data_IF_967931857150
#
_entry.id   IF_967931857150
#
_cell.length_a   1.000
_cell.length_b   1.000
_cell.length_c   1.000
_cell.angle_alpha   90.00
_cell.angle_beta   90.00
_cell.angle_gamma   90.00
#
_symmetry.space_group_name_H-M   'P 1'
#
loop_
_entity.id
_entity.type
_entity.pdbx_description
1 polymer ?
#
# COMPACT_ATOMS: atom_id res chain seq x y z
N UNK A 1 -6.82 -3.79 -6.30
CA UNK A 1 -6.15 -2.64 -6.53
C UNK A 1 -4.71 -2.42 -6.07
N UNK A 2 -3.59 -2.93 -6.51
CA UNK A 2 -2.30 -2.54 -5.10
C UNK A 2 -1.67 -1.26 -5.95
N UNK A 3 -1.64 -0.40 -4.67
CA UNK A 3 -0.98 0.92 -5.15
C UNK A 3 0.58 0.88 -4.29
N UNK A 4 1.52 1.32 -5.01
CA UNK A 4 2.79 1.70 -4.36
C UNK A 4 3.51 2.79 -4.66
N UNK A 5 4.11 3.62 -3.06
CA UNK A 5 4.34 4.58 -2.65
C UNK A 5 6.02 4.82 -3.65
N UNK A 6 6.84 5.44 -4.64
CA UNK A 6 7.85 5.47 -4.84
C UNK A 6 9.03 4.37 -4.78
N UNK A 7 8.57 3.28 -4.49
CA UNK A 7 9.44 1.85 -4.24
C UNK A 7 9.45 1.47 -5.53
N UNK A 8 10.32 2.15 -7.08
CA UNK A 8 10.45 1.50 -8.11
C UNK A 8 10.66 0.03 -8.50
N UNK A 9 11.61 -0.48 -7.40
CA UNK A 9 12.17 -1.88 -7.58
C UNK A 9 10.83 -2.75 -7.13
N UNK A 10 10.32 -2.29 -6.20
CA UNK A 10 9.18 -2.96 -5.61
C UNK A 10 8.18 -2.91 -6.26
N UNK A 11 7.46 -1.81 -7.06
CA UNK A 11 6.06 -2.13 -7.99
C UNK A 11 6.96 -3.45 -9.42
N UNK A 12 7.61 -3.07 -9.65
CA UNK A 12 8.17 -3.83 -11.52
C UNK A 12 8.02 -5.17 -10.52
N UNK A 13 8.43 -5.62 -9.44
CA UNK A 13 9.00 -6.83 -8.58
C UNK A 13 7.67 -7.23 -8.36
N UNK A 14 6.61 -6.43 -7.76
CA UNK A 14 5.19 -7.01 -7.39
C UNK A 14 4.08 -7.05 -8.63
N UNK A 15 4.32 -6.00 -10.18
CA UNK A 15 4.42 -6.23 -11.09
C UNK A 15 3.95 -7.64 -11.43
N UNK A 16 5.36 -8.01 -11.44
CA UNK A 16 5.31 -9.39 -12.40
C UNK A 16 4.91 -10.72 -11.15
N UNK A 17 5.18 -10.46 -10.06
CA UNK A 17 4.34 -11.86 -9.19
C UNK A 17 3.05 -11.72 -9.23
N UNK A 18 2.06 -10.90 -9.34
CA UNK A 18 0.77 -10.25 -8.56
C UNK A 18 0.05 -10.28 -10.36
N UNK A 19 0.65 -9.40 -11.15
CA UNK A 19 -0.37 -9.30 -12.34
C UNK A 19 -0.41 -10.15 -12.97
N UNK A 20 0.23 -11.65 -13.11
CA UNK A 20 -0.45 -12.97 -13.80
C UNK A 20 -1.80 -13.54 -12.81
N UNK A 21 -1.41 -12.98 -11.91
CA UNK A 21 -2.73 -13.29 -10.91
C UNK A 21 -3.89 -12.65 -10.77
N UNK A 22 -4.04 -11.58 -11.71
CA UNK A 22 -5.44 -10.39 -11.92
C UNK A 22 -5.11 -9.62 -11.31
N UNK A 23 -4.06 -9.21 -10.08
CA UNK A 23 -4.13 -7.97 -9.04
C UNK A 23 -3.22 -6.66 -10.30
N UNK A 24 -4.13 -6.02 -10.42
CA UNK A 24 -3.43 -4.66 -11.03
C UNK A 24 -2.47 -3.99 -9.86
N UNK A 25 -1.12 -3.76 -10.55
CA UNK A 25 -0.78 -3.17 -9.53
C UNK A 25 0.06 -1.42 -10.05
N UNK A 26 -0.37 -0.73 -9.25
CA UNK A 26 0.57 1.04 -9.95
C UNK A 26 1.14 1.83 -9.01
N UNK A 27 1.66 2.26 -9.69
CA UNK A 27 2.57 3.41 -8.95
C UNK A 27 2.27 4.59 -8.65
N UNK A 28 2.13 5.22 -8.03
CA UNK A 28 1.92 6.77 -7.66
C UNK A 28 2.94 7.42 -6.74
N UNK A 29 3.27 8.76 -7.22
CA UNK A 29 3.79 9.89 -6.47
C UNK A 29 3.25 11.15 -6.06
N UNK A 30 3.51 11.41 -5.06
CA UNK A 30 2.52 12.19 -4.23
C UNK A 30 1.76 13.32 -4.42
N UNK A 31 2.23 14.22 -5.29
CA UNK A 31 1.22 14.76 -6.06
C UNK A 31 -0.47 14.47 -7.02
N UNK A 32 0.46 12.84 -7.60
CA UNK A 32 -1.05 11.76 -8.09
C UNK A 32 -1.94 10.99 -7.14
N UNK A 33 -1.62 11.43 -6.12
CA UNK A 33 -2.63 10.33 -4.78
C UNK A 33 -3.56 11.46 -4.17
N UNK A 34 -3.58 12.83 -4.07
CA UNK A 34 -4.88 13.64 -3.98
C UNK A 34 -5.50 13.60 -5.23
N UNK A 35 -5.37 13.37 -6.61
CA UNK A 35 -5.89 13.33 -7.47
C UNK A 35 -6.99 12.15 -7.82
N UNK A 36 -6.30 10.63 -6.95
CA UNK A 36 -6.89 9.53 -6.97
C UNK A 36 -8.14 9.06 -6.25
N UNK A 37 -7.57 10.03 -5.33
CA UNK A 37 -8.80 10.19 -4.01
C UNK A 37 -10.28 10.60 -3.72
N UNK A 38 -9.66 11.92 -4.74
CA UNK A 38 -10.71 12.51 -5.37
C UNK A 38 -11.66 12.02 -6.55
N UNK A 39 -10.88 10.92 -7.17
CA UNK A 39 -11.53 10.31 -8.17
C UNK A 39 -12.20 9.10 -8.01
N UNK A 40 -12.61 8.91 -6.62
CA UNK A 40 -12.92 7.88 -5.81
C UNK A 40 -12.42 6.42 -6.08
N UNK A 41 -11.48 6.45 -6.74
CA UNK A 41 -10.32 5.00 -7.19
C UNK A 41 -9.50 5.16 -6.04
N UNK A 42 -10.08 4.24 -4.60
CA UNK A 42 -9.67 3.59 -3.30
C UNK A 42 -9.00 2.54 -3.61
N UNK A 43 -7.39 2.54 -3.88
CA UNK A 43 -6.85 0.73 -3.96
C UNK A 43 -7.24 0.27 -2.53
N UNK A 44 -7.36 -0.98 -2.36
CA UNK A 44 -7.94 -2.23 -1.93
C UNK A 44 -6.69 -2.47 -0.65
N UNK A 45 -5.48 -2.40 -1.20
CA UNK A 45 -3.80 -2.10 -0.60
C UNK A 45 -3.30 -1.18 -0.91
N UNK A 46 -2.66 -0.25 0.05
CA UNK A 46 -1.54 0.44 -0.47
C UNK A 46 -0.09 -0.30 0.32
N UNK A 47 1.12 0.14 -0.26
CA UNK A 47 2.47 -0.20 0.02
C UNK A 47 3.48 1.62 0.29
N UNK A 48 3.49 2.14 1.07
CA UNK A 48 3.85 3.00 1.19
C UNK A 48 5.48 3.19 2.08
N UNK A 49 6.36 4.18 1.48
CA UNK A 49 7.58 4.10 1.99
C UNK A 49 7.60 5.05 2.99
N UNK A 50 7.51 4.74 4.33
CA UNK A 50 7.34 5.85 5.56
C UNK A 50 9.03 6.87 5.29
N UNK A 51 10.08 6.32 4.69
CA UNK A 51 11.54 6.53 4.65
C UNK A 51 11.26 7.93 3.76
N UNK A 52 10.27 8.40 2.68
CA UNK A 52 9.56 9.29 1.66
C UNK A 52 8.97 10.71 2.57
N UNK A 53 9.37 11.74 2.27
CA UNK A 53 8.77 12.94 2.39
C UNK A 53 7.17 13.14 2.62
N UNK A 54 6.86 12.20 1.50
CA UNK A 54 5.37 12.46 1.36
C UNK A 54 4.83 11.73 1.60
N UNK A 55 5.26 10.70 2.70
CA UNK A 55 4.68 9.30 3.05
C UNK A 55 3.18 9.44 3.89
N UNK A 56 3.42 10.91 4.79
CA UNK A 56 2.60 11.12 5.76
C UNK A 56 1.09 11.78 4.90
N UNK A 57 1.36 12.49 3.89
CA UNK A 57 0.49 12.75 2.96
C UNK A 57 -0.66 11.52 1.90
N UNK A 58 0.50 10.32 1.70
CA UNK A 58 0.05 9.32 0.83
C UNK A 58 -0.83 8.86 2.34
N UNK A 59 -0.64 8.44 3.49
CA UNK A 59 -1.11 7.55 4.20
C UNK A 59 -2.34 8.16 4.53
N UNK A 60 -2.51 9.52 4.36
CA UNK A 60 -3.51 10.06 5.04
C UNK A 60 -4.64 10.61 3.58
N UNK A 61 -4.41 10.18 2.30
CA UNK A 61 -5.14 10.03 1.62
C UNK A 61 -5.78 8.87 1.15
N UNK A 62 -5.35 7.25 1.69
CA UNK A 62 -5.83 6.19 1.87
C UNK A 62 -6.29 5.42 2.88
N UNK A 63 -6.99 6.49 3.63
CA UNK A 63 -6.82 6.18 5.32
C UNK A 63 -8.02 5.11 5.25
N UNK A 64 -9.04 4.75 3.76
CA UNK A 64 -9.64 3.55 3.66
C UNK A 64 -9.15 2.36 2.87
N UNK A 65 -8.07 2.34 2.70
CA UNK A 65 -7.49 1.28 1.85
C UNK A 65 -6.69 0.05 3.58
N UNK A 66 -6.46 -0.81 3.05
CA UNK A 66 -5.21 -1.48 4.06
C UNK A 66 -3.64 -1.59 3.75
N UNK A 67 -3.28 -1.15 4.65
CA UNK A 67 -1.81 -0.29 4.57
C UNK A 67 -0.81 -1.21 4.87
N UNK A 68 0.47 -1.40 4.22
CA UNK A 68 1.59 -1.48 4.68
C UNK A 68 2.54 -0.52 4.38
N UNK A 69 2.68 -0.14 5.73
CA UNK A 69 4.44 0.47 5.70
C UNK A 69 5.14 0.04 5.84
N UNK A 70 6.32 0.44 5.18
CA UNK A 70 7.84 0.35 5.36
C UNK A 70 8.76 1.12 5.53
N UNK A 71 9.55 1.16 6.47
CA UNK A 71 10.40 2.31 7.11
C UNK A 71 11.58 1.79 7.71
N UNK A 72 12.41 1.98 8.07
CA UNK A 72 13.50 2.62 8.89
C UNK A 72 13.06 2.53 10.37
N UNK A 73 12.73 3.32 11.26
CA UNK A 73 11.60 3.57 12.58
C UNK A 73 10.76 3.00 11.99
N UNK A 74 9.97 2.09 13.10
CA UNK A 74 8.30 2.10 13.57
C UNK A 74 7.83 3.76 13.83
N UNK A 75 6.91 3.95 12.84
CA UNK A 75 6.24 5.13 12.92
C UNK A 75 5.02 4.66 13.75
N UNK A 76 4.04 5.54 14.93
CA UNK A 76 3.40 5.30 15.34
C UNK A 76 2.35 4.85 14.04
N UNK A 77 2.39 3.08 14.18
CA UNK A 77 0.98 3.08 13.23
C UNK A 77 -0.09 2.64 14.45
N UNK A 78 -1.16 2.84 12.54
CA UNK A 78 -2.81 2.71 13.49
C UNK A 78 -2.75 1.27 13.77
N UNK A 79 -3.62 0.31 14.56
CA UNK A 79 -3.65 -0.69 14.76
C UNK A 79 -4.54 -2.10 13.12
N UNK A 80 -4.61 -0.92 12.41
CA UNK A 80 -5.17 -1.42 11.13
C UNK A 80 -3.97 -1.73 9.87
N UNK A 81 -2.67 -0.78 10.44
CA UNK A 81 -1.76 -0.62 9.27
C UNK A 81 -1.12 -2.23 10.06
N UNK A 82 -0.26 -2.90 8.51
CA UNK A 82 1.11 -3.55 8.95
C UNK A 82 2.62 -2.59 8.52
N UNK A 83 3.36 -3.58 9.49
CA UNK A 83 4.29 -2.35 9.46
C UNK A 83 5.79 -3.41 8.99
N UNK A 84 6.59 -3.34 7.97
CA UNK A 84 7.59 -3.99 7.87
C UNK A 84 8.89 -3.29 8.07
N UNK A 85 9.74 -3.59 8.94
CA UNK A 85 11.35 -2.92 9.07
C UNK A 85 12.09 -2.91 7.91
N UNK A 86 12.52 -1.88 7.27
CA UNK A 86 13.93 -1.94 6.47
C UNK A 86 15.60 -2.53 7.84
N UNK A 87 16.02 -3.38 6.50
CA UNK A 87 15.52 -4.59 5.27
C UNK A 87 14.36 -5.31 5.32
N UNK A 88 13.75 -5.21 4.56
CA UNK A 88 12.74 -6.42 4.42
C UNK A 88 13.18 -7.24 3.56
N UNK A 89 12.36 -8.26 3.31
CA UNK A 89 12.14 -9.66 2.47
C UNK A 89 10.92 -9.28 1.43
N UNK A 90 11.49 -9.55 -0.11
CA UNK A 90 10.35 -9.55 -0.93
C UNK A 90 9.37 -10.47 -0.40
N UNK A 91 9.78 -11.62 -0.38
CA UNK A 91 8.32 -12.90 0.51
C UNK A 91 7.51 -12.44 1.42
N UNK A 92 8.19 -11.17 2.25
CA UNK A 92 7.56 -11.13 3.39
C UNK A 92 6.43 -9.91 3.76
N UNK A 93 6.45 -9.50 2.13
CA UNK A 93 6.35 -7.99 1.48
C UNK A 93 4.96 -8.94 0.88
N UNK A 94 5.18 -9.77 0.17
CA UNK A 94 4.32 -10.43 -0.69
C UNK A 94 3.28 -11.27 0.43
N UNK A 95 3.64 -11.96 1.04
CA UNK A 95 2.94 -12.59 1.72
C UNK A 95 1.55 -11.77 2.59
N UNK A 96 2.06 -10.76 3.17
CA UNK A 96 0.92 -9.52 3.69
C UNK A 96 0.43 -8.53 2.66
N UNK A 97 1.15 -8.83 1.35
CA UNK A 97 -0.24 -8.28 0.40
C UNK A 97 -1.17 -9.12 0.15
N UNK A 98 -1.05 -10.40 0.14
CA UNK A 98 -1.76 -11.56 -0.05
C UNK A 98 -2.73 -11.70 1.02
N UNK A 99 -2.47 -11.52 2.36
CA UNK A 99 -3.12 -11.90 3.29
C UNK A 99 -4.08 -10.46 3.64
N UNK A 100 -4.06 -9.34 3.07
CA UNK A 100 -4.56 -8.13 3.32
C UNK A 100 -5.25 -8.07 2.20
N UNK A 101 -5.31 -8.62 0.77
CA UNK A 101 -5.94 -9.12 -0.26
C UNK A 101 -7.61 -9.92 -0.17
N UNK A 102 -7.33 -10.81 1.05
CA UNK A 102 -8.30 -11.62 1.81
C UNK A 102 -9.19 -11.01 2.18
N UNK A 103 -9.06 -9.67 2.32
CA UNK A 103 -9.69 -9.11 3.75
C UNK A 103 -10.76 -8.33 2.72
N UNK A 104 -11.56 -8.16 3.25
CA UNK A 104 -13.12 -7.10 2.54
C UNK A 104 -12.78 -5.80 2.95
N UNK A 105 -12.62 -4.67 1.77
CA UNK A 105 -12.29 -3.43 1.88
C UNK A 105 -12.80 -2.53 2.87
N UNK A 106 -12.14 -1.79 3.85
CA UNK A 106 -11.99 -1.26 5.24
C UNK A 106 -13.56 -0.52 5.32
N UNK A 107 -14.28 -0.29 3.91
CA UNK A 107 -15.22 0.58 3.59
C UNK A 107 -16.84 -0.16 4.09
N UNK A 108 -16.29 -1.51 3.78
CA UNK A 108 -17.87 -2.14 4.01
C UNK A 108 -17.96 -2.83 5.93
N UNK A 109 -18.84 -2.12 6.31
CA UNK A 109 -19.68 -2.70 7.64
C UNK A 109 -20.51 -3.07 6.98
N UNK A 110 -20.98 -4.24 7.17
CA UNK A 110 -22.39 -4.81 7.22
C UNK A 110 -23.58 -3.96 7.79
N UNK A 111 -23.99 -2.88 7.11
CA UNK A 111 -25.39 -2.81 7.36
C UNK A 111 -26.43 -3.74 7.84
#
# INVERSE_FOLDING_TARGET
MLLVDEISDTEAVLKAVLGPRGTSVERTRGAMVARRNEQGNCPHVVVIDLDDESAADTAASFGESHRILIGSVKATVEDRDRFLSKPFQYPELLKTIEDLLLLPPLTESPG
#
